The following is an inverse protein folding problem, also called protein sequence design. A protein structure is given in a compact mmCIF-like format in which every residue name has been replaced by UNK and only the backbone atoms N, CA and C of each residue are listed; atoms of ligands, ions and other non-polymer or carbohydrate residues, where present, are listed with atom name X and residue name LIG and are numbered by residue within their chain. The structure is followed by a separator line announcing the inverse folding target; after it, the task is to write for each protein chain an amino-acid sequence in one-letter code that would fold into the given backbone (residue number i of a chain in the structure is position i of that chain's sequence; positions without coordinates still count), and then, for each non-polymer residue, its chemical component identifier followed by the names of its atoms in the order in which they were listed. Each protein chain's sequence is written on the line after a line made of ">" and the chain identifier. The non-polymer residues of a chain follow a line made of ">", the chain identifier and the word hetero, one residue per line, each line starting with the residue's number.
data_IF_809096108387
#
_entry.id   IF_809096108387
#
_cell.length_a   1.000
_cell.length_b   1.000
_cell.length_c   1.000
_cell.angle_alpha   90.00
_cell.angle_beta   90.00
_cell.angle_gamma   90.00
#
_symmetry.space_group_name_H-M   'P 1'
#
loop_
_entity.id
_entity.type
_entity.pdbx_description
1 polymer ?
#
# COMPACT_ATOMS: atom_id res chain seq x y z
N UNK A 1 -15.22 -12.49 20.22
CA UNK A 1 -14.11 -12.22 19.51
C UNK A 1 -14.58 -11.40 18.27
N UNK A 2 -15.28 -11.82 17.39
CA UNK A 2 -16.23 -11.66 16.19
C UNK A 2 -16.82 -10.61 16.20
N UNK A 3 -17.60 -10.32 17.49
CA UNK A 3 -18.84 -9.44 18.29
C UNK A 3 -17.96 -8.11 18.03
N UNK A 4 -16.80 -8.35 18.98
CA UNK A 4 -15.64 -6.85 19.63
C UNK A 4 -15.04 -6.48 17.61
N UNK A 5 -15.12 -6.65 17.25
CA UNK A 5 -14.42 -6.21 15.63
C UNK A 5 -15.65 -5.18 14.91
N UNK A 6 -16.82 -6.00 15.00
CA UNK A 6 -17.81 -5.23 14.43
C UNK A 6 -18.74 -3.65 14.98
N UNK A 7 -18.75 -3.82 16.77
CA UNK A 7 -18.69 -2.93 17.46
C UNK A 7 -18.22 -1.89 16.97
N UNK A 8 -16.57 -2.12 17.06
CA UNK A 8 -15.46 -1.30 16.64
C UNK A 8 -15.92 0.10 15.21
N UNK A 9 -16.36 -1.20 14.58
CA UNK A 9 -16.63 0.06 13.05
C UNK A 9 -17.22 0.99 13.25
N UNK A 10 -18.78 0.90 13.83
CA UNK A 10 -19.49 2.27 14.07
C UNK A 10 -18.94 2.98 15.02
N UNK A 11 -17.91 2.79 16.22
CA UNK A 11 -16.53 3.91 16.49
C UNK A 11 -15.67 4.61 15.38
N UNK A 12 -15.28 4.03 14.36
CA UNK A 12 -14.73 4.77 12.89
C UNK A 12 -15.23 5.80 13.24
N UNK A 13 -14.41 7.18 12.46
CA UNK A 13 -14.56 8.25 12.29
C UNK A 13 -15.26 8.63 10.56
N UNK A 14 -16.21 9.33 10.44
CA UNK A 14 -16.78 9.81 9.48
C UNK A 14 -16.72 11.09 9.02
N UNK A 15 -17.01 11.74 7.78
CA UNK A 15 -17.47 12.60 7.28
C UNK A 15 -18.92 13.24 7.85
N UNK A 16 -18.78 15.20 7.88
CA UNK A 16 -20.40 15.23 8.26
C UNK A 16 -20.94 14.38 6.89
N UNK A 17 -22.75 14.06 7.34
CA UNK A 17 -23.05 13.55 6.48
C UNK A 17 -23.27 12.09 6.01
N UNK A 18 -22.01 11.64 6.48
CA UNK A 18 -21.69 10.30 6.10
C UNK A 18 -22.18 8.92 7.03
N UNK A 19 -22.54 7.88 6.89
CA UNK A 19 -23.53 7.49 7.63
C UNK A 19 -21.49 6.23 8.64
N UNK A 20 -22.42 6.11 9.95
CA UNK A 20 -21.36 4.89 10.18
C UNK A 20 -20.99 4.07 9.67
N UNK A 21 -19.73 4.08 9.42
CA UNK A 21 -19.42 2.68 9.11
C UNK A 21 -20.17 1.30 9.55
N UNK A 22 -20.52 0.37 8.59
CA UNK A 22 -21.11 -0.96 9.17
C UNK A 22 -19.84 -2.08 9.06
N UNK A 23 -20.36 -3.19 10.38
CA UNK A 23 -19.21 -3.88 10.13
C UNK A 23 -19.18 -4.75 8.77
N UNK A 24 -19.97 -4.78 7.93
CA UNK A 24 -20.00 -5.46 6.55
C UNK A 24 -19.16 -4.66 5.81
N UNK A 25 -19.11 -3.54 5.83
CA UNK A 25 -18.10 -2.19 5.35
C UNK A 25 -16.93 -2.88 5.49
N UNK A 26 -16.48 -2.83 6.60
CA UNK A 26 -15.36 -2.46 7.38
C UNK A 26 -14.37 -4.24 6.60
N UNK A 27 -15.62 -4.95 7.04
CA UNK A 27 -15.01 -6.63 6.66
C UNK A 27 -14.29 -6.67 4.91
N UNK A 28 -15.47 -5.69 4.29
CA UNK A 28 -15.13 -5.58 2.81
C UNK A 28 -13.68 -4.87 2.56
N UNK A 29 -13.46 -3.76 3.27
CA UNK A 29 -12.16 -3.22 3.51
C UNK A 29 -11.06 -4.12 3.55
N UNK A 30 -11.34 -4.63 4.88
CA UNK A 30 -10.27 -5.21 5.30
C UNK A 30 -9.67 -6.61 4.41
N UNK A 31 -10.97 -7.33 3.68
CA UNK A 31 -10.28 -8.78 2.59
C UNK A 31 -9.61 -7.85 1.42
N UNK A 32 -9.87 -6.23 1.13
CA UNK A 32 -9.43 -6.00 -0.22
C UNK A 32 -7.94 -6.03 0.48
N UNK A 33 -7.64 -5.46 1.25
CA UNK A 33 -6.54 -5.00 2.09
C UNK A 33 -5.65 -6.36 2.30
N UNK A 34 -6.28 -7.21 2.51
CA UNK A 34 -5.10 -8.84 2.64
C UNK A 34 -5.26 -9.36 1.84
N UNK A 35 -5.91 -9.12 0.21
CA UNK A 35 -5.83 -9.80 -0.77
C UNK A 35 -4.36 -8.64 -1.33
N UNK A 36 -4.43 -7.59 -1.09
CA UNK A 36 -3.93 -6.87 -1.75
C UNK A 36 -2.27 -6.97 -1.20
N UNK A 37 -2.20 -7.05 0.32
CA UNK A 37 -1.06 -7.88 0.98
C UNK A 37 -0.48 -9.11 0.42
N UNK A 38 -1.42 -9.70 -0.29
CA UNK A 38 -1.07 -11.23 -0.57
C UNK A 38 -0.47 -11.16 -1.82
N UNK A 39 -1.00 -10.03 -2.69
CA UNK A 39 -0.35 -10.24 -4.09
C UNK A 39 0.82 -9.42 -4.12
N UNK A 40 0.84 -8.12 -3.46
CA UNK A 40 2.10 -7.25 -2.93
C UNK A 40 3.64 -8.47 -2.67
N UNK A 41 3.07 -8.82 -1.60
CA UNK A 41 4.03 -10.28 -1.23
C UNK A 41 4.72 -10.90 -2.69
N UNK A 42 3.53 -11.54 -3.35
CA UNK A 42 4.31 -12.70 -4.10
C UNK A 42 4.68 -11.80 -5.10
N UNK A 43 4.39 -10.41 -5.33
CA UNK A 43 5.01 -9.76 -6.50
C UNK A 43 6.72 -9.61 -6.34
N UNK A 44 6.68 -9.00 -4.71
CA UNK A 44 7.97 -8.65 -4.33
C UNK A 44 9.16 -9.83 -4.48
N UNK A 45 8.56 -11.38 -3.97
CA UNK A 45 9.35 -12.37 -3.91
C UNK A 45 9.55 -13.03 -5.19
N UNK A 46 8.79 -12.58 -6.17
CA UNK A 46 9.19 -12.96 -7.60
C UNK A 46 9.75 -12.18 -8.23
N UNK A 47 9.86 -10.70 -8.07
CA UNK A 47 11.20 -9.38 -8.18
C UNK A 47 12.22 -9.77 -8.08
N UNK A 48 12.44 -10.56 -6.80
CA UNK A 48 13.93 -10.32 -6.17
C UNK A 48 14.49 -11.60 -6.80
N UNK A 49 13.67 -12.71 -6.74
CA UNK A 49 14.09 -13.81 -7.29
C UNK A 49 14.62 -14.00 -8.71
N UNK A 50 13.98 -13.22 -9.59
CA UNK A 50 14.26 -12.80 -10.96
C UNK A 50 15.53 -11.11 -10.92
N UNK A 51 15.55 -11.07 -10.48
CA UNK A 51 16.89 -9.62 -10.53
C UNK A 51 18.25 -10.65 -9.83
N UNK A 52 17.90 -11.45 -8.46
CA UNK A 52 19.09 -12.56 -8.17
C UNK A 52 19.57 -13.62 -9.30
N UNK A 53 18.68 -14.02 -9.94
CA UNK A 53 18.84 -14.93 -11.10
C UNK A 53 19.70 -13.66 -12.32
N UNK A 54 19.57 -12.55 -12.56
CA UNK A 54 20.02 -11.70 -13.33
C UNK A 54 21.26 -11.60 -13.40
N UNK A 55 21.53 -10.81 -11.78
CA UNK A 55 22.68 -10.78 -11.04
C UNK A 55 23.53 -12.12 -11.22
N UNK A 56 22.73 -13.13 -10.65
CA UNK A 56 23.64 -14.35 -10.81
C UNK A 56 24.30 -14.59 -12.77
N UNK A 57 23.75 -14.24 -13.39
CA UNK A 57 24.11 -14.33 -14.92
C UNK A 57 24.89 -13.30 -15.09
N UNK A 58 24.95 -12.10 -14.51
CA UNK A 58 25.77 -10.75 -14.94
C UNK A 58 27.53 -11.12 -14.67
N UNK A 59 27.48 -12.21 -13.41
CA UNK A 59 28.90 -12.28 -13.01
C UNK A 59 29.34 -13.15 -13.89
N UNK A 60 28.94 -14.20 -14.66
CA UNK A 60 29.60 -15.04 -16.06
C UNK A 60 29.31 -14.18 -17.50
N UNK A 61 29.22 -12.84 -16.99
CA UNK A 61 29.02 -12.20 -18.46
C UNK A 61 30.03 -11.23 -19.01
N UNK A 62 31.42 -11.91 -18.68
CA UNK A 62 33.08 -11.26 -19.19
C UNK A 62 33.13 -11.13 -21.23
N UNK A 63 32.93 -10.09 -21.47
CA UNK A 63 32.94 -9.98 -22.60
C UNK A 63 31.82 -9.08 -23.38
N UNK A 64 30.61 -8.52 -22.02
CA UNK A 64 29.57 -7.49 -22.58
C UNK A 64 30.19 -5.81 -23.38
N UNK A 65 29.84 -5.58 -24.15
CA UNK A 65 30.47 -4.13 -24.37
C UNK A 65 29.37 -3.18 -23.26
N UNK A 66 30.00 -1.81 -23.52
CA UNK A 66 29.41 -0.52 -23.32
C UNK A 66 27.83 -0.84 -22.99
N UNK A 67 27.12 -0.40 -24.32
CA UNK A 67 26.02 -0.52 -24.54
C UNK A 67 25.17 -1.49 -23.98
N UNK A 68 25.68 -2.93 -23.82
CA UNK A 68 24.90 -4.57 -22.78
C UNK A 68 25.05 -3.70 -22.04
N UNK A 69 26.14 -3.43 -21.42
CA UNK A 69 26.66 -3.16 -19.68
C UNK A 69 25.23 -1.77 -19.30
N UNK A 70 25.48 -1.13 -19.75
CA UNK A 70 24.57 0.12 -19.63
C UNK A 70 23.30 0.09 -19.76
N UNK A 71 22.68 -1.21 -20.61
CA UNK A 71 21.26 -1.47 -21.20
C UNK A 71 20.76 -2.25 -19.61
N UNK A 72 21.98 -3.07 -19.07
CA UNK A 72 21.70 -3.70 -17.96
C UNK A 72 21.26 -3.08 -16.71
N UNK A 73 22.48 -1.94 -16.76
CA UNK A 73 22.18 -1.28 -15.59
C UNK A 73 21.41 -0.69 -15.61
N UNK A 74 20.87 -0.05 -16.38
CA UNK A 74 19.21 0.85 -16.10
C UNK A 74 18.43 -0.49 -16.30
N UNK A 75 18.34 -1.82 -16.54
CA UNK A 75 17.13 -2.48 -16.77
C UNK A 75 17.36 -3.01 -14.67
N UNK A 76 18.21 -2.70 -14.10
CA UNK A 76 18.78 -3.50 -12.73
C UNK A 76 17.69 -2.20 -12.27
N UNK A 77 18.09 -0.83 -12.33
CA UNK A 77 17.46 0.64 -11.21
C UNK A 77 15.88 0.50 -11.70
N UNK A 78 15.48 0.12 -13.13
CA UNK A 78 14.19 -0.29 -13.02
C UNK A 78 13.57 -1.16 -12.37
N UNK A 79 14.24 -2.52 -12.23
CA UNK A 79 13.92 -3.24 -11.19
C UNK A 79 13.68 -2.72 -10.01
N UNK A 80 14.98 -2.53 -9.32
CA UNK A 80 15.30 -2.05 -7.97
C UNK A 80 13.77 -0.81 -7.55
N UNK A 81 13.76 0.10 -8.39
CA UNK A 81 12.46 1.27 -8.37
C UNK A 81 11.14 0.56 -8.73
N UNK A 82 10.38 -0.41 -9.46
CA UNK A 82 9.54 -1.37 -9.36
C UNK A 82 9.22 -1.88 -7.88
N UNK A 83 10.43 -2.79 -7.54
CA UNK A 83 10.19 -3.39 -6.33
C UNK A 83 10.14 -2.33 -4.89
N UNK A 84 11.06 -1.42 -4.83
CA UNK A 84 10.56 -0.40 -3.64
C UNK A 84 9.75 0.39 -3.68
N UNK A 85 9.15 0.71 -4.97
CA UNK A 85 7.40 0.86 -4.98
C UNK A 85 6.44 -0.08 -4.30
N UNK A 86 6.68 -1.27 -4.42
CA UNK A 86 5.60 -2.11 -4.43
C UNK A 86 5.85 -2.47 -2.31
N UNK A 87 7.11 -2.21 -2.60
CA UNK A 87 7.30 -2.49 -0.52
C UNK A 87 6.68 -1.30 -0.01
N UNK A 88 6.50 -0.11 -0.35
CA UNK A 88 6.38 1.13 -0.23
C UNK A 88 4.51 0.54 0.34
N UNK A 89 3.71 0.37 -1.09
CA UNK A 89 2.56 -0.01 -1.09
C UNK A 89 2.12 -1.09 -0.30
N UNK A 90 3.05 -2.34 -0.28
CA UNK A 90 2.91 -2.88 1.02
C UNK A 90 2.81 -2.55 2.44
N UNK A 91 3.65 -1.45 2.70
CA UNK A 91 3.82 -0.90 3.90
C UNK A 91 2.56 -0.28 4.29
N UNK A 92 2.08 0.61 3.47
CA UNK A 92 0.86 1.54 3.17
C UNK A 92 -0.31 0.83 3.62
N UNK A 93 -0.55 -0.92 3.30
CA UNK A 93 -1.69 -1.89 3.09
C UNK A 93 -1.83 -2.28 4.58
N UNK A 94 -0.54 -2.47 4.86
CA UNK A 94 -0.15 -3.28 6.41
C UNK A 94 -0.83 -2.62 7.36
N UNK A 95 0.07 -1.45 7.79
CA UNK A 95 -0.44 -0.34 8.30
C UNK A 95 -2.05 0.35 8.05
N UNK A 96 -2.79 -0.04 7.51
CA UNK A 96 -4.24 0.50 6.89
C UNK A 96 -4.74 -0.69 7.84
N UNK A 97 -4.35 -2.07 7.99
CA UNK A 97 -4.90 -3.08 8.61
C UNK A 97 -5.01 -3.15 10.10
N UNK A 98 -3.18 -2.81 10.51
CA UNK A 98 -2.84 -2.57 11.82
C UNK A 98 -3.75 -0.90 12.53
N UNK A 99 -4.32 -0.17 11.57
CA UNK A 99 -5.34 0.99 12.10
C UNK A 99 -6.44 0.62 12.24
N UNK A 100 -6.96 -0.73 11.17
CA UNK A 100 -8.48 -1.60 11.68
C UNK A 100 -8.18 -1.55 13.04
N UNK A 101 -7.27 -2.79 12.58
CA UNK A 101 -7.22 -3.50 14.34
C UNK A 101 -7.32 -2.68 15.35
N UNK A 102 -6.39 -1.60 15.63
CA UNK A 102 -6.40 -0.49 16.60
C UNK A 102 -7.64 0.33 16.59
N UNK A 103 -8.44 0.31 15.45
CA UNK A 103 -9.62 1.43 16.13
C UNK A 103 -9.49 2.52 15.55
N UNK A 104 -8.26 2.89 15.34
CA UNK A 104 -7.34 4.46 14.74
C UNK A 104 -7.86 4.57 13.22
N UNK A 105 -8.31 3.47 12.49
CA UNK A 105 -8.58 3.94 10.85
C UNK A 105 -9.85 4.84 10.67
N UNK A 106 -9.16 5.44 9.47
CA UNK A 106 -10.21 6.82 8.64
C UNK A 106 -9.58 7.99 9.30
N UNK A 107 -8.82 8.20 10.34
CA UNK A 107 -7.91 9.75 10.56
C UNK A 107 -6.75 10.01 9.52
N UNK A 108 -7.14 11.05 9.00
CA UNK A 108 -5.91 12.03 8.22
C UNK A 108 -4.86 11.86 9.09
N UNK A 109 -3.55 11.61 8.72
CA UNK A 109 -2.54 11.62 9.85
C UNK A 109 -2.11 13.14 9.22
N UNK A 110 -2.03 13.80 8.67
CA UNK A 110 -1.59 15.51 8.85
C UNK A 110 -2.96 16.54 9.39
N UNK A 111 -3.94 15.98 9.18
CA UNK A 111 -5.09 17.65 10.35
C UNK A 111 -5.75 16.63 11.55
N UNK A 112 -6.00 15.50 11.51
CA UNK A 112 -6.58 14.49 12.45
C UNK A 112 -8.08 14.40 12.65
N UNK A 113 -8.21 15.33 11.33
CA UNK A 113 -10.16 14.56 10.85
C UNK A 113 -10.08 13.61 10.07
N UNK A 114 -11.53 13.12 9.66
CA UNK A 114 -12.12 11.90 9.26
C UNK A 114 -11.48 12.23 7.87
N UNK A 115 -10.75 11.16 7.24
CA UNK A 115 -10.27 11.34 5.81
C UNK A 115 -12.03 10.97 5.07
N UNK A 116 -12.46 9.98 5.78
CA UNK A 116 -14.18 10.43 4.89
C UNK A 116 -14.65 8.84 4.36
N UNK A 117 -15.23 7.74 4.66
CA UNK A 117 -15.82 6.47 4.51
C UNK A 117 -15.84 6.37 2.59
N UNK A 118 -16.37 7.03 2.09
CA UNK A 118 -16.35 6.74 0.76
C UNK A 118 -14.76 6.82 0.05
N UNK A 119 -14.13 7.83 0.74
CA UNK A 119 -13.06 8.00 -0.17
C UNK A 119 -11.87 7.06 0.43
N UNK A 120 -12.12 6.14 1.66
CA UNK A 120 -11.22 4.78 2.12
C UNK A 120 -11.99 3.39 1.66
N UNK A 121 -13.27 3.72 1.16
CA UNK A 121 -13.74 2.50 0.13
C UNK A 121 -13.04 2.43 -1.47
N UNK A 122 -13.46 3.88 -1.61
CA UNK A 122 -12.50 3.93 -2.97
C UNK A 122 -10.76 3.79 -3.04
N UNK A 123 -10.38 3.90 -1.94
CA UNK A 123 -8.70 3.88 -1.29
C UNK A 123 -8.53 3.71 0.14
N UNK A 124 -8.51 2.10 0.31
CA UNK A 124 -8.48 1.73 1.45
C UNK A 124 -7.11 1.92 2.14
N UNK A 125 -6.14 2.40 1.51
CA UNK A 125 -4.99 2.53 1.97
C UNK A 125 -4.58 4.86 2.25
N UNK A 126 -5.21 5.47 1.50
CA UNK A 126 -5.25 6.55 1.97
C UNK A 126 -5.19 6.95 3.46
N UNK A 127 -4.19 7.79 3.66
CA UNK A 127 -3.48 8.42 4.83
C UNK A 127 -3.80 10.16 4.94
N UNK A 128 -4.41 10.41 4.26
CA UNK A 128 -4.98 11.86 4.37
C UNK A 128 -6.08 11.94 3.47
N UNK A 129 -6.57 12.88 4.12
CA UNK A 129 -8.20 13.80 3.22
C UNK A 129 -7.58 14.21 2.49
N UNK A 130 -9.11 14.25 1.70
CA UNK A 130 -8.89 14.97 0.33
C UNK A 130 -8.45 16.38 0.27
N UNK A 131 -8.38 17.20 1.49
CA UNK A 131 -7.74 18.45 1.42
C UNK A 131 -6.47 18.45 1.64
N UNK A 132 -5.91 17.33 2.63
CA UNK A 132 -4.14 17.43 3.38
C UNK A 132 -3.45 17.22 1.64
N UNK A 133 -4.12 15.98 0.98
CA UNK A 133 -3.52 15.20 -0.50
C UNK A 133 -3.37 16.71 -1.26
N UNK A 134 -4.41 17.00 -1.50
CA UNK A 134 -4.45 18.26 -2.16
C UNK A 134 -2.95 19.60 -1.54
N UNK A 135 -3.19 19.80 -0.74
CA UNK A 135 -1.78 20.74 -0.31
C UNK A 135 -0.51 20.11 -0.71
N UNK A 136 -0.35 18.99 -0.13
CA UNK A 136 0.83 17.75 -0.75
C UNK A 136 0.91 18.10 -1.91
N UNK A 137 -0.24 18.06 -3.23
CA UNK A 137 0.23 17.92 -4.24
C UNK A 137 1.07 19.28 -5.04
N UNK A 138 0.86 20.08 -4.07
CA UNK A 138 0.62 21.75 -4.51
C UNK A 138 2.38 22.03 -3.97
N UNK A 139 2.90 21.34 -3.10
CA UNK A 139 4.41 21.41 -3.05
C UNK A 139 5.52 21.14 -4.24
#
# INVERSE_FOLDING_TARGET
>A
MATAKRSGAAALPVRSGEKPWTGAELDKVRAELEAEVAELRTNIDQAESEIAERLGDAVGGAGDDQADAGAKTFQREYDLSVTQNARELLNLSQHALARIDDGSYGVCASCGQPIGKARLQAFPRATLCVACKQREERR
#
